data_IF_698954964388
#
_entry.id   IF_698954964388
#
_cell.length_a   1.000
_cell.length_b   1.000
_cell.length_c   1.000
_cell.angle_alpha   90.00
_cell.angle_beta   90.00
_cell.angle_gamma   90.00
#
_symmetry.space_group_name_H-M   'P 1'
#
loop_
_entity.id
_entity.type
_entity.pdbx_description
1 polymer ?
#
# COMPACT_ATOMS: atom_id res chain seq x y z
N UNK A 1 9.94 53.76 50.67
CA UNK A 1 10.48 51.96 51.01
C UNK A 1 9.78 51.31 49.97
N UNK A 2 10.09 51.17 48.59
CA UNK A 2 9.87 51.00 46.91
C UNK A 2 10.42 49.38 47.34
N UNK A 3 9.89 48.31 47.48
CA UNK A 3 10.08 47.28 47.34
C UNK A 3 9.58 46.80 45.34
N UNK A 4 10.89 46.62 44.79
CA UNK A 4 10.98 46.12 43.40
C UNK A 4 11.18 44.91 43.29
N UNK A 5 10.25 43.79 43.24
CA UNK A 5 10.68 42.48 42.98
C UNK A 5 10.90 42.33 41.11
N UNK A 6 11.90 41.45 41.18
CA UNK A 6 12.26 40.88 39.60
C UNK A 6 11.70 39.74 39.13
N UNK A 7 11.02 39.97 37.67
CA UNK A 7 10.41 39.24 37.17
C UNK A 7 11.25 37.83 36.53
N UNK A 8 11.24 36.65 36.94
CA UNK A 8 11.97 35.78 36.50
C UNK A 8 11.47 35.40 35.32
N UNK A 9 11.76 35.45 34.17
CA UNK A 9 11.84 34.75 32.68
C UNK A 9 11.66 33.16 32.71
N UNK A 10 11.16 32.32 32.59
CA UNK A 10 11.23 30.91 32.63
C UNK A 10 11.09 31.11 30.78
N UNK A 11 12.08 30.67 30.25
CA UNK A 11 12.57 30.19 29.11
C UNK A 11 12.36 28.76 28.82
N UNK A 12 10.70 28.28 28.13
CA UNK A 12 11.10 27.28 28.36
C UNK A 12 12.04 26.58 26.72
N UNK A 13 12.14 25.91 26.69
CA UNK A 13 13.26 25.22 25.68
C UNK A 13 12.51 23.98 25.21
N UNK A 14 11.83 24.02 23.63
CA UNK A 14 10.77 23.42 23.06
C UNK A 14 11.86 22.24 22.75
N UNK A 15 12.05 21.36 23.23
CA UNK A 15 12.76 20.56 22.16
C UNK A 15 12.05 19.94 21.23
N UNK A 16 12.05 20.05 20.03
CA UNK A 16 12.00 19.79 18.81
C UNK A 16 12.60 18.04 18.91
N UNK A 17 11.65 16.97 19.15
CA UNK A 17 12.12 16.22 18.31
C UNK A 17 11.65 15.71 17.10
N UNK A 18 12.39 15.61 16.32
CA UNK A 18 13.01 15.61 15.40
C UNK A 18 12.70 13.92 15.44
N UNK A 19 11.84 13.35 15.23
CA UNK A 19 11.35 11.85 14.71
C UNK A 19 11.92 11.55 12.92
N UNK A 20 13.37 11.28 13.05
CA UNK A 20 14.24 10.51 12.13
C UNK A 20 13.03 9.62 11.43
N UNK A 21 12.37 10.16 10.52
CA UNK A 21 11.71 8.87 9.21
C UNK A 21 12.46 8.50 9.05
N UNK A 22 12.72 7.09 9.74
CA UNK A 22 13.46 5.73 9.22
C UNK A 22 12.86 5.20 7.89
N UNK A 23 13.46 5.45 6.86
CA UNK A 23 12.32 5.29 5.91
C UNK A 23 13.58 4.01 5.08
N UNK A 24 12.57 2.72 5.30
CA UNK A 24 13.08 1.31 5.69
C UNK A 24 13.28 0.64 3.82
N UNK A 25 13.94 0.27 3.34
CA UNK A 25 13.80 -0.40 1.82
C UNK A 25 12.52 -1.37 1.90
N UNK A 26 11.72 -0.91 1.16
CA UNK A 26 10.32 -1.54 0.87
C UNK A 26 9.96 -2.33 -0.22
N UNK A 27 9.05 -3.66 -0.12
CA UNK A 27 8.59 -4.37 -1.26
C UNK A 27 7.23 -3.52 -1.06
N UNK A 28 6.20 -3.62 -2.41
CA UNK A 28 4.82 -2.72 -2.31
C UNK A 28 4.16 -4.10 -1.50
N UNK A 29 2.98 -3.48 -0.73
CA UNK A 29 2.16 -4.50 0.25
C UNK A 29 1.24 -4.69 -0.70
N UNK A 30 0.16 -6.09 -0.05
CA UNK A 30 -0.16 -7.30 -0.93
C UNK A 30 0.14 -8.10 -1.06
N UNK A 31 1.26 -8.64 -1.14
CA UNK A 31 2.21 -9.69 -0.81
C UNK A 31 2.17 -10.20 -2.71
N UNK A 32 2.26 -11.59 -2.98
CA UNK A 32 2.12 -12.35 -4.33
C UNK A 32 1.56 -13.70 -4.44
N UNK A 33 1.06 -14.11 -4.72
CA UNK A 33 0.82 -15.79 -5.05
C UNK A 33 1.79 -16.77 -5.33
N UNK A 34 1.23 -17.67 -4.42
CA UNK A 34 2.75 -18.49 -4.72
C UNK A 34 2.72 -19.34 -5.87
N UNK A 35 3.39 -19.81 -6.37
CA UNK A 35 3.99 -20.23 -7.88
C UNK A 35 3.93 -18.99 -8.99
N UNK A 36 3.77 -17.91 -9.05
CA UNK A 36 3.50 -16.51 -9.58
C UNK A 36 4.96 -16.34 -10.12
N UNK A 37 5.03 -15.44 -11.30
CA UNK A 37 5.69 -14.20 -11.22
C UNK A 37 5.84 -13.54 -10.53
N UNK A 38 6.44 -12.36 -9.75
CA UNK A 38 6.66 -11.35 -9.13
C UNK A 38 7.64 -10.30 -9.34
N UNK A 39 7.52 -8.78 -9.81
CA UNK A 39 8.32 -8.14 -9.60
C UNK A 39 8.52 -7.68 -8.38
N UNK A 40 9.92 -8.00 -8.18
CA UNK A 40 9.89 -7.23 -6.60
C UNK A 40 10.59 -6.00 -6.94
N UNK A 41 10.09 -4.29 -6.44
CA UNK A 41 10.07 -3.40 -6.64
C UNK A 41 10.69 -2.78 -5.28
N UNK A 42 12.26 -2.73 -5.00
CA UNK A 42 12.97 -2.00 -4.06
C UNK A 42 12.99 -1.02 -3.74
N UNK A 43 11.84 -0.51 -2.86
CA UNK A 43 11.78 1.00 -3.04
C UNK A 43 13.04 1.89 -1.91
N UNK A 44 13.77 2.72 -2.56
CA UNK A 44 14.23 3.43 -1.75
C UNK A 44 14.12 4.61 -1.19
N UNK A 45 13.58 5.02 -0.37
CA UNK A 45 12.97 6.50 0.12
C UNK A 45 13.76 7.82 0.76
N UNK A 46 15.23 7.36 1.09
CA UNK A 46 15.85 8.77 0.92
C UNK A 46 17.84 7.75 1.45
N UNK A 47 18.66 8.60 1.70
CA UNK A 47 20.13 8.03 1.35
C UNK A 47 20.15 7.61 3.09
N UNK A 48 21.31 7.14 3.41
CA UNK A 48 21.70 6.67 4.97
C UNK A 48 21.66 8.00 5.74
N UNK A 49 21.60 7.65 6.93
CA UNK A 49 22.09 8.45 8.06
C UNK A 49 23.15 9.59 7.49
N UNK A 50 23.42 11.04 7.63
CA UNK A 50 23.90 11.98 7.28
C UNK A 50 24.50 11.44 6.09
N UNK A 51 24.00 10.85 5.29
CA UNK A 51 24.55 10.88 3.76
C UNK A 51 23.70 11.67 2.66
N UNK A 52 23.98 12.37 1.64
CA UNK A 52 23.32 13.03 0.87
C UNK A 52 22.60 11.80 -0.46
N UNK A 53 23.36 11.00 -0.48
CA UNK A 53 22.80 10.01 -1.77
C UNK A 53 23.29 8.76 -1.60
N UNK A 54 22.80 7.91 -1.74
CA UNK A 54 22.80 6.53 -2.37
C UNK A 54 23.20 6.47 -3.49
N UNK A 55 24.28 5.49 -3.12
CA UNK A 55 25.38 5.46 -4.31
C UNK A 55 25.32 3.40 -4.95
N UNK A 56 24.95 2.39 -4.40
CA UNK A 56 24.44 1.29 -4.02
C UNK A 56 23.57 0.76 -3.47
N UNK A 57 23.31 -0.55 -4.46
CA UNK A 57 21.52 -1.85 -3.80
C UNK A 57 22.35 -2.53 -4.07
N UNK A 58 22.49 -3.59 -3.26
CA UNK A 58 22.46 -5.35 -2.77
C UNK A 58 21.84 -6.15 -1.91
N UNK A 59 20.95 -7.12 -3.15
CA UNK A 59 19.68 -7.47 -3.08
C UNK A 59 20.26 -8.90 -2.64
N UNK A 60 20.40 -9.43 -1.52
CA UNK A 60 20.28 -11.13 -1.49
C UNK A 60 18.85 -11.43 -1.43
N UNK A 61 18.59 -12.76 -2.69
CA UNK A 61 17.68 -13.09 -2.86
C UNK A 61 17.29 -14.39 -1.63
N UNK A 62 16.55 -14.62 -1.26
CA UNK A 62 16.07 -15.78 -0.56
C UNK A 62 15.56 -16.98 -1.15
N UNK A 63 15.40 -17.74 0.00
CA UNK A 63 15.51 -19.21 -1.00
C UNK A 63 13.84 -19.64 -1.00
N UNK A 64 13.75 -19.79 -2.41
CA UNK A 64 11.97 -19.72 -2.83
C UNK A 64 11.72 -18.82 -3.73
N UNK A 65 12.67 -17.99 -4.37
CA UNK A 65 12.76 -16.29 -5.07
C UNK A 65 13.79 -17.02 -6.10
N UNK A 66 13.32 -17.20 -7.23
CA UNK A 66 14.18 -18.15 -8.44
C UNK A 66 14.37 -16.75 -9.30
N UNK A 67 15.80 -16.35 -9.84
CA UNK A 67 15.82 -14.80 -10.63
C UNK A 67 15.08 -14.87 -11.98
N UNK A 68 14.56 -14.20 -12.58
CA UNK A 68 14.41 -14.39 -13.98
C UNK A 68 15.08 -12.62 -14.84
N UNK A 69 15.11 -12.20 -14.17
CA UNK A 69 15.66 -10.65 -14.74
C UNK A 69 15.47 -9.72 -13.68
N UNK A 70 16.83 -8.60 -13.47
CA UNK A 70 16.74 -7.28 -13.27
C UNK A 70 16.99 -6.49 -14.15
N UNK A 71 15.83 -5.39 -13.58
CA UNK A 71 15.82 -4.31 -14.17
C UNK A 71 17.08 -3.22 -14.05
N UNK A 72 17.90 -2.65 -15.62
CA UNK A 72 18.44 -1.96 -15.72
C UNK A 72 18.10 -0.58 -15.19
N UNK A 73 19.40 0.19 -14.67
CA UNK A 73 19.05 1.69 -13.94
C UNK A 73 19.49 2.25 -14.99
N UNK A 74 19.48 3.27 -15.52
CA UNK A 74 20.20 4.48 -16.21
C UNK A 74 21.68 5.54 -15.29
N UNK A 75 22.59 4.86 -15.59
CA UNK A 75 23.47 5.57 -14.73
C UNK A 75 23.94 4.87 -13.60
N UNK A 76 23.93 3.60 -13.74
CA UNK A 76 24.29 2.47 -12.68
C UNK A 76 24.18 1.27 -13.57
N UNK A 77 25.21 0.80 -12.99
CA UNK A 77 26.22 -0.80 -13.68
C UNK A 77 25.39 -1.83 -12.68
N UNK A 78 24.63 -2.63 -13.72
CA UNK A 78 24.23 -3.75 -12.72
C UNK A 78 24.80 -5.23 -12.79
N UNK A 79 24.58 -5.81 -11.82
CA UNK A 79 25.41 -7.19 -11.69
C UNK A 79 23.78 -8.24 -11.35
N UNK A 80 24.30 -9.31 -11.56
CA UNK A 80 23.28 -10.51 -10.81
C UNK A 80 23.57 -11.59 -11.08
N UNK A 81 23.30 -12.44 -10.06
CA UNK A 81 23.66 -14.05 -10.00
C UNK A 81 22.54 -14.53 -9.48
N UNK A 82 22.56 -15.74 -9.44
CA UNK A 82 21.71 -16.54 -8.97
C UNK A 82 20.74 -16.37 -7.46
N UNK A 83 22.24 -15.78 -6.54
CA UNK A 83 21.46 -15.91 -5.47
C UNK A 83 21.79 -14.01 -4.90
N UNK A 84 22.30 -13.07 -5.59
CA UNK A 84 22.24 -11.97 -5.38
C UNK A 84 22.15 -10.90 -6.76
N UNK A 85 21.85 -9.50 -6.42
CA UNK A 85 21.84 -8.59 -7.73
C UNK A 85 22.10 -7.53 -7.45
N UNK A 86 22.94 -6.35 -7.52
CA UNK A 86 23.40 -5.46 -6.95
C UNK A 86 23.15 -4.73 -8.25
N UNK A 87 23.12 -2.88 -8.35
CA UNK A 87 23.41 -1.64 -8.78
C UNK A 87 24.11 -0.92 -7.96
N UNK A 88 25.16 -0.43 -8.85
CA UNK A 88 25.89 0.88 -8.03
C UNK A 88 26.29 1.50 -9.39
N UNK A 89 26.04 3.11 -8.62
CA UNK A 89 26.11 4.24 -9.22
C UNK A 89 27.26 4.64 -10.34
N UNK A 90 27.51 4.52 -11.52
CA UNK A 90 28.62 5.21 -12.39
C UNK A 90 29.40 6.06 -11.95
N UNK A 91 28.67 7.03 -11.15
CA UNK A 91 29.27 8.69 -10.42
C UNK A 91 28.17 8.88 -9.69
N UNK A 92 29.03 9.86 -8.76
CA UNK A 92 28.16 10.83 -7.71
C UNK A 92 27.22 11.68 -8.30
N UNK A 93 27.13 11.84 -9.96
CA UNK A 93 26.08 12.69 -10.36
C UNK A 93 24.94 11.80 -11.09
N UNK A 94 25.26 10.49 -10.71
CA UNK A 94 23.85 9.68 -11.30
C UNK A 94 23.67 8.61 -9.80
N UNK A 95 24.40 8.97 -8.62
CA UNK A 95 23.54 8.42 -7.49
C UNK A 95 22.48 9.03 -7.05
N UNK A 96 21.97 8.07 -6.31
CA UNK A 96 20.48 9.04 -5.96
C UNK A 96 20.16 9.73 -4.81
N UNK A 97 19.53 10.84 -5.37
CA UNK A 97 19.56 11.91 -4.31
C UNK A 97 19.03 11.43 -2.65
N UNK A 98 19.59 11.85 -1.95
CA UNK A 98 18.34 11.72 -0.49
C UNK A 98 16.99 12.05 -0.37
N UNK A 99 16.85 13.02 -1.37
CA UNK A 99 15.35 13.78 -1.27
C UNK A 99 14.45 12.73 -2.26
N UNK A 100 15.32 12.01 -3.36
CA UNK A 100 14.62 11.16 -4.02
C UNK A 100 14.12 9.48 -4.00
N UNK A 101 13.02 9.19 -4.29
CA UNK A 101 12.57 8.07 -4.29
C UNK A 101 12.50 7.04 -5.80
N UNK A 102 13.24 6.24 -5.66
CA UNK A 102 13.25 5.17 -6.47
C UNK A 102 13.05 3.57 -6.31
N UNK A 103 12.48 2.91 -7.58
CA UNK A 103 12.39 1.83 -7.16
C UNK A 103 13.56 0.98 -7.97
N UNK A 104 14.45 -0.27 -7.24
CA UNK A 104 15.07 -1.05 -7.74
C UNK A 104 14.25 -2.44 -8.22
N UNK A 105 13.91 -3.25 -9.60
CA UNK A 105 13.08 -4.18 -9.77
C UNK A 105 13.49 -4.85 -10.34
N UNK A 106 13.92 -6.55 -9.44
CA UNK A 106 14.00 -7.79 -9.87
C UNK A 106 12.82 -8.40 -10.08
N UNK A 107 12.38 -8.93 -11.59
CA UNK A 107 11.97 -10.32 -12.00
C UNK A 107 12.04 -11.52 -11.67
N UNK A 108 10.95 -12.27 -11.00
CA UNK A 108 11.62 -13.91 -10.40
C UNK A 108 10.72 -14.82 -10.52
N UNK A 109 10.23 -15.76 -10.39
CA UNK A 109 9.54 -17.12 -9.58
C UNK A 109 9.75 -17.18 -8.80
N UNK A 110 8.06 -17.27 -8.01
CA UNK A 110 8.07 -17.46 -6.23
C UNK A 110 8.16 -19.17 -6.29
N UNK A 111 8.17 -19.51 -4.95
CA UNK A 111 7.95 -21.05 -4.58
C UNK A 111 6.21 -21.24 -4.73
N UNK A 112 6.04 -22.20 -4.65
CA UNK A 112 4.64 -22.86 -4.69
C UNK A 112 4.22 -22.46 -3.18
N UNK A 113 4.92 -22.84 -2.14
CA UNK A 113 4.87 -22.50 -0.70
C UNK A 113 4.83 -21.22 -0.03
N UNK A 114 3.19 -20.75 0.65
CA UNK A 114 2.92 -20.05 1.15
C UNK A 114 3.57 -19.57 2.40
N UNK A 115 3.82 -18.25 2.51
CA UNK A 115 4.43 -17.96 4.03
C UNK A 115 5.76 -16.52 3.49
N UNK A 116 6.94 -15.65 4.32
CA UNK A 116 7.20 -14.73 4.20
C UNK A 116 8.15 -15.24 3.84
N UNK A 117 8.91 -14.39 2.44
CA UNK A 117 9.92 -14.37 2.58
C UNK A 117 10.94 -13.12 2.88
N UNK A 118 11.94 -12.62 3.01
CA UNK A 118 12.81 -11.85 3.41
C UNK A 118 14.38 -11.60 2.86
N UNK A 119 13.98 -10.64 2.00
CA UNK A 119 15.00 -9.98 0.94
C UNK A 119 15.93 -9.46 1.60
N UNK A 120 17.27 -9.49 1.99
CA UNK A 120 18.33 -8.63 3.11
C UNK A 120 19.02 -7.32 1.94
N UNK A 121 19.03 -5.93 2.01
CA UNK A 121 19.52 -5.63 1.34
C UNK A 121 20.45 -4.61 1.90
N UNK A 122 21.56 -4.56 1.51
CA UNK A 122 22.68 -3.80 1.51
C UNK A 122 22.39 -1.95 0.82
N UNK A 123 22.15 -1.10 1.52
CA UNK A 123 22.49 0.18 0.73
C UNK A 123 23.22 1.22 1.14
N UNK A 124 24.05 0.66 0.18
CA UNK A 124 25.22 1.96 0.08
C UNK A 124 25.08 3.55 -0.48
N UNK A 125 26.21 4.04 0.31
CA UNK A 125 25.23 5.94 0.05
C UNK A 125 26.94 6.72 0.03
N UNK A 126 26.62 7.59 0.01
CA UNK A 126 28.36 8.32 -0.48
C UNK A 126 28.78 8.73 1.28
N UNK A 127 28.28 8.39 1.90
CA UNK A 127 28.45 7.93 3.60
C UNK A 127 27.91 6.99 3.98
N UNK A 128 28.88 5.92 4.27
CA UNK A 128 28.44 5.01 5.15
C UNK A 128 27.48 4.30 4.56
N UNK A 129 26.45 3.26 5.15
CA UNK A 129 25.57 1.91 4.76
C UNK A 129 24.62 2.10 5.04
N UNK A 130 23.41 1.24 4.64
CA UNK A 130 22.48 0.93 6.02
C UNK A 130 22.11 -1.00 5.80
N UNK A 131 22.16 -1.97 6.55
CA UNK A 131 22.08 -3.33 6.61
C UNK A 131 20.96 -3.89 6.67
N UNK A 132 19.74 -3.42 5.86
CA UNK A 132 18.16 -4.11 5.97
C UNK A 132 18.23 -5.58 5.97
N UNK A 133 18.82 -6.46 6.78
CA UNK A 133 18.84 -7.51 7.17
C UNK A 133 18.44 -7.83 7.98
N UNK A 134 17.93 -7.20 9.15
CA UNK A 134 16.83 -8.03 10.47
C UNK A 134 16.03 -8.35 9.85
N UNK A 135 15.58 -10.08 10.28
CA UNK A 135 14.46 -10.97 10.22
C UNK A 135 13.99 -11.08 11.69
N UNK A 136 12.84 -10.93 11.58
CA UNK A 136 12.16 -10.71 12.84
C UNK A 136 11.69 -12.49 13.71
N UNK A 137 12.16 -12.42 14.72
CA UNK A 137 11.49 -14.01 15.43
C UNK A 137 10.27 -14.21 14.87
N UNK A 138 10.12 -15.63 15.47
CA UNK A 138 8.76 -15.91 14.95
C UNK A 138 8.05 -15.74 16.23
N UNK A 139 6.41 -15.15 16.20
CA UNK A 139 5.98 -14.56 17.24
C UNK A 139 7.08 -13.49 17.60
N UNK A 140 7.52 -12.54 17.53
CA UNK A 140 7.92 -11.66 17.98
C UNK A 140 6.89 -10.27 17.40
N UNK A 141 6.62 -9.57 18.37
CA UNK A 141 5.93 -7.86 18.27
C UNK A 141 7.18 -7.23 18.06
N UNK A 142 8.10 -7.64 18.23
CA UNK A 142 9.29 -6.31 18.25
C UNK A 142 9.08 -5.96 17.01
N UNK A 143 9.41 -4.27 16.72
CA UNK A 143 9.91 -4.15 15.01
C UNK A 143 11.53 -3.91 14.59
N UNK A 144 11.99 -4.82 13.78
CA UNK A 144 13.50 -4.37 13.93
C UNK A 144 14.04 -2.83 13.29
N UNK A 145 15.23 -2.43 13.63
CA UNK A 145 15.72 -0.97 13.19
C UNK A 145 15.81 -1.25 11.71
N UNK A 146 16.52 -2.03 11.63
CA UNK A 146 16.99 -2.34 10.06
C UNK A 146 16.32 -3.55 8.81
N UNK A 147 14.76 -3.83 9.13
CA UNK A 147 14.63 -4.74 8.50
C UNK A 147 14.50 -5.27 7.19
N UNK A 148 14.57 -6.49 7.25
CA UNK A 148 14.36 -7.05 5.88
C UNK A 148 13.47 -7.00 5.01
N UNK A 149 13.30 -6.41 3.96
CA UNK A 149 12.51 -6.39 2.91
C UNK A 149 11.32 -8.03 2.83
N UNK A 150 10.42 -7.75 3.19
CA UNK A 150 9.20 -8.70 3.45
C UNK A 150 8.36 -8.40 2.17
N UNK A 151 8.39 -9.76 2.05
CA UNK A 151 6.98 -10.18 0.79
C UNK A 151 6.39 -11.36 1.53
N UNK A 152 4.79 -11.37 1.50
CA UNK A 152 3.74 -12.51 1.58
C UNK A 152 3.47 -12.94 0.55
N UNK A 153 4.21 -14.31 0.93
CA UNK A 153 3.96 -15.86 -0.33
C UNK A 153 2.11 -15.98 -0.36
N UNK A 154 1.70 -15.43 -0.58
CA UNK A 154 0.10 -16.13 -0.41
C UNK A 154 -0.07 -17.63 -0.74
N UNK A 155 -1.41 -17.99 -0.16
CA UNK A 155 -1.82 -19.23 -0.83
C UNK A 155 -2.58 -19.12 -2.48
N UNK A 156 -2.77 -20.39 -2.82
CA UNK A 156 -3.57 -20.36 -3.97
C UNK A 156 -5.01 -19.78 -3.69
N UNK A 157 -5.51 -19.11 -4.45
CA UNK A 157 -6.84 -18.45 -4.44
C UNK A 157 -6.94 -17.30 -3.42
N UNK A 158 -5.84 -16.97 -2.71
CA UNK A 158 -5.84 -15.89 -2.10
C UNK A 158 -5.60 -14.42 -3.19
N UNK A 159 -6.14 -13.42 -2.99
CA UNK A 159 -6.12 -12.43 -3.96
C UNK A 159 -4.60 -11.44 -3.53
N UNK A 160 -3.74 -11.02 -4.22
CA UNK A 160 -2.49 -10.30 -3.70
C UNK A 160 -2.81 -9.03 -4.05
N UNK A 161 -3.92 -8.32 -3.13
CA UNK A 161 -4.49 -7.04 -3.40
C UNK A 161 -3.99 -6.41 -2.12
N UNK A 162 -3.61 -5.01 -1.64
CA UNK A 162 -3.83 -4.33 -0.37
C UNK A 162 -4.91 -3.24 -0.26
N UNK A 163 -5.46 -3.58 0.96
CA UNK A 163 -6.99 -3.09 1.02
C UNK A 163 -6.33 -1.52 2.11
N UNK A 164 -6.50 -0.74 2.03
CA UNK A 164 -6.65 0.60 3.07
C UNK A 164 -7.60 1.49 2.45
N UNK A 165 -7.71 2.14 4.13
CA UNK A 165 -8.68 3.22 4.26
C UNK A 165 -10.09 2.53 4.34
N UNK A 166 -10.38 1.36 3.98
CA UNK A 166 -11.74 1.01 3.97
C UNK A 166 -13.03 1.37 4.96
N UNK A 167 -13.83 1.61 4.39
CA UNK A 167 -15.11 1.85 5.08
C UNK A 167 -16.35 2.25 4.36
N UNK A 168 -17.33 1.91 5.35
CA UNK A 168 -18.88 1.76 4.72
C UNK A 168 -19.69 2.79 5.21
N UNK A 169 -20.21 3.30 4.48
CA UNK A 169 -21.28 4.42 5.01
C UNK A 169 -22.60 4.19 5.88
N UNK A 170 -22.82 4.54 6.87
CA UNK A 170 -24.19 4.45 7.88
C UNK A 170 -24.95 4.43 6.82
N UNK A 171 -26.10 3.87 7.48
CA UNK A 171 -28.06 4.15 6.41
C UNK A 171 -28.69 5.01 8.00
N UNK A 172 -29.65 5.47 7.10
CA UNK A 172 -30.37 6.28 7.90
C UNK A 172 -31.71 5.27 7.48
N UNK A 173 -32.80 5.21 8.73
CA UNK A 173 -34.16 4.18 8.61
C UNK A 173 -34.71 4.37 7.23
N UNK A 174 -35.05 3.51 7.10
CA UNK A 174 -36.02 3.20 5.69
C UNK A 174 -34.65 3.29 4.00
N UNK A 175 -33.61 3.53 4.22
CA UNK A 175 -32.36 3.40 3.39
C UNK A 175 -32.24 1.51 3.42
N UNK A 176 -32.39 2.08 1.24
CA UNK A 176 -32.39 0.25 1.06
C UNK A 176 -31.20 0.09 0.36
N UNK A 177 -30.05 1.05 0.32
CA UNK A 177 -28.74 0.61 -0.25
C UNK A 177 -27.69 1.77 0.53
N UNK A 178 -26.52 1.64 0.19
CA UNK A 178 -25.12 2.62 0.82
C UNK A 178 -23.95 1.89 0.00
N UNK A 179 -23.05 2.99 -0.06
CA UNK A 179 -21.77 2.69 -0.47
C UNK A 179 -20.84 2.10 0.04
N UNK A 180 -19.33 1.42 -0.18
CA UNK A 180 -18.67 1.57 0.38
C UNK A 180 -17.51 1.59 0.04
N UNK A 181 -16.25 2.64 0.10
CA UNK A 181 -15.09 3.06 -0.16
C UNK A 181 -13.97 2.44 0.29
N UNK A 182 -12.87 2.39 -0.58
CA UNK A 182 -11.43 2.19 -0.09
C UNK A 182 -10.51 2.20 -0.89
N UNK A 183 -9.03 1.75 -0.94
CA UNK A 183 -7.87 1.92 -1.46
C UNK A 183 -7.54 0.43 -1.74
N UNK A 184 -7.55 0.79 -3.48
CA UNK A 184 -6.76 -1.09 -3.77
C UNK A 184 -5.65 -0.92 -4.26
N UNK A 185 -4.70 -1.45 -4.37
CA UNK A 185 -3.17 -1.65 -5.21
C UNK A 185 -3.09 -3.18 -5.14
N UNK A 186 -2.99 -3.32 -6.46
CA UNK A 186 -2.47 -4.90 -7.01
C UNK A 186 -1.05 -4.74 -7.39
N UNK A 187 -0.11 -5.34 -6.34
CA UNK A 187 1.48 -5.40 -6.75
C UNK A 187 1.83 -5.58 -8.17
N UNK A 188 1.54 -6.78 -8.42
CA UNK A 188 1.53 -7.47 -10.22
C UNK A 188 0.06 -7.06 -11.20
N UNK A 189 -0.85 -5.88 -10.59
CA UNK A 189 -2.12 -5.71 -11.31
C UNK A 189 -2.81 -6.93 -10.75
N UNK A 190 -4.18 -6.51 -11.45
CA UNK A 190 -5.61 -7.69 -11.57
C UNK A 190 -6.51 -6.73 -11.74
N UNK A 191 -8.00 -7.31 -12.06
CA UNK A 191 -8.83 -6.52 -12.26
C UNK A 191 -9.87 -7.34 -10.92
N UNK A 192 -10.99 -6.08 -9.99
CA UNK A 192 -11.95 -6.29 -9.29
C UNK A 192 -13.07 -6.68 -10.15
N UNK A 193 -13.24 -7.94 -10.05
CA UNK A 193 -14.00 -8.53 -11.17
C UNK A 193 -16.17 -8.43 -10.23
N UNK A 194 -16.17 -8.51 -8.84
CA UNK A 194 -16.84 -8.09 -7.82
C UNK A 194 -16.55 -8.21 -6.36
N UNK A 195 -17.51 -8.24 -5.93
CA UNK A 195 -17.99 -7.83 -4.21
C UNK A 195 -19.30 -8.73 -3.89
N UNK A 196 -19.14 -9.13 -2.38
CA UNK A 196 -20.24 -9.58 -1.58
C UNK A 196 -19.94 -9.83 -0.30
N UNK A 197 -21.58 -8.97 0.35
CA UNK A 197 -21.36 -8.97 1.83
C UNK A 197 -22.41 -9.92 2.61
N UNK A 198 -22.71 -10.38 3.55
CA UNK A 198 -24.14 -11.41 3.97
C UNK A 198 -25.04 -10.06 4.40
N UNK A 199 -24.13 -8.69 4.39
CA UNK A 199 -25.35 -7.57 4.66
C UNK A 199 -25.92 -6.97 3.50
N UNK A 200 -25.96 -7.17 2.86
CA UNK A 200 -26.46 -6.80 1.27
C UNK A 200 -27.04 -7.79 0.77
N UNK A 201 -28.02 -8.07 -0.65
CA UNK A 201 -28.44 -8.87 -1.93
C UNK A 201 -27.41 -8.47 -2.35
N UNK A 202 -26.77 -7.38 -2.68
CA UNK A 202 -26.24 -7.28 -3.92
C UNK A 202 -25.20 -6.40 -4.05
N UNK A 203 -23.74 -6.66 -4.38
CA UNK A 203 -22.76 -5.64 -4.10
C UNK A 203 -21.95 -5.44 -5.63
N UNK A 204 -22.03 -4.40 -6.18
CA UNK A 204 -21.29 -4.18 -7.37
C UNK A 204 -20.77 -2.78 -7.52
N UNK A 205 -19.55 -2.79 -8.59
CA UNK A 205 -18.74 -1.62 -8.49
C UNK A 205 -19.08 -0.73 -9.65
N UNK A 206 -19.27 0.48 -8.98
CA UNK A 206 -20.39 1.65 -9.41
C UNK A 206 -19.33 2.50 -9.98
N UNK A 207 -19.30 3.43 -10.98
CA UNK A 207 -18.78 4.74 -11.03
C UNK A 207 -20.02 5.95 -10.85
N UNK A 208 -19.78 7.26 -10.39
CA UNK A 208 -20.38 8.33 -10.80
C UNK A 208 -19.63 9.61 -11.88
N UNK A 209 -19.97 9.83 -13.15
CA UNK A 209 -19.79 10.06 -14.07
C UNK A 209 -20.59 11.65 -14.92
N UNK A 210 -20.12 11.73 -15.40
CA UNK A 210 -21.01 13.28 -15.88
C UNK A 210 -21.58 13.12 -16.99
N UNK A 211 -22.58 12.88 -17.32
CA UNK A 211 -23.47 12.98 -18.40
C UNK A 211 -23.91 14.08 -18.95
N UNK A 212 -23.63 15.08 -19.97
CA UNK A 212 -23.80 16.84 -20.24
C UNK A 212 -23.99 17.59 -18.42
N UNK A 213 -24.54 17.90 -17.69
CA UNK A 213 -25.16 19.02 -16.70
C UNK A 213 -25.90 17.72 -15.42
N UNK A 214 -25.84 16.88 -16.09
CA UNK A 214 -26.17 15.85 -14.85
C UNK A 214 -25.15 14.75 -14.63
N UNK A 215 -24.81 14.19 -12.90
CA UNK A 215 -24.38 13.51 -12.41
C UNK A 215 -25.24 12.00 -12.63
N UNK A 216 -24.85 11.24 -13.25
CA UNK A 216 -25.06 9.63 -13.11
C UNK A 216 -24.15 8.59 -12.38
N UNK A 217 -24.97 7.76 -11.57
CA UNK A 217 -24.49 6.40 -11.63
C UNK A 217 -24.47 5.38 -12.31
N UNK A 218 -23.77 4.94 -12.63
CA UNK A 218 -23.80 3.34 -13.65
C UNK A 218 -22.46 2.24 -13.18
N UNK A 219 -23.30 1.11 -13.00
CA UNK A 219 -22.21 0.38 -12.91
C UNK A 219 -21.19 -0.01 -14.16
N UNK A 220 -19.92 -0.36 -13.36
CA UNK A 220 -18.71 -0.53 -14.04
C UNK A 220 -18.53 -2.03 -15.00
N UNK A 221 -19.19 -3.01 -16.01
CA UNK A 221 -19.12 -3.36 -16.10
C UNK A 221 -18.00 -4.27 -16.95
N UNK A 222 -17.63 -5.25 -16.42
CA UNK A 222 -16.56 -6.24 -17.35
C UNK A 222 -15.30 -6.15 -15.76
N UNK A 223 -15.61 -5.24 -15.09
CA UNK A 223 -14.41 -5.24 -13.51
C UNK A 223 -13.86 -3.66 -13.76
N UNK A 224 -13.17 -3.80 -12.78
CA UNK A 224 -12.41 -2.20 -12.50
C UNK A 224 -10.69 -2.94 -12.61
N UNK A 225 -10.14 -2.39 -13.16
CA UNK A 225 -8.66 -2.53 -13.39
C UNK A 225 -8.19 -1.87 -12.57
N UNK A 226 -6.92 -2.33 -11.70
CA UNK A 226 -5.91 -2.06 -11.07
C UNK A 226 -4.38 -2.45 -11.62
N UNK A 227 -4.22 -1.29 -11.87
CA UNK A 227 -2.95 -1.52 -12.60
C UNK A 227 -1.46 -1.76 -11.85
N UNK A 228 -0.37 -2.21 -12.36
CA UNK A 228 0.60 -2.86 -10.95
C UNK A 228 1.27 -1.63 -10.22
N UNK A 229 0.93 -1.35 -9.11
CA UNK A 229 1.57 -1.05 -8.26
C UNK A 229 1.24 0.24 -8.15
N UNK A 230 -0.17 0.82 -8.25
CA UNK A 230 -1.07 1.59 -8.47
C UNK A 230 -2.21 1.72 -7.78
N UNK A 231 -2.21 2.82 -6.71
CA UNK A 231 -3.33 3.06 -6.43
C UNK A 231 -4.48 3.26 -6.76
N UNK A 232 -5.45 3.18 -6.87
CA UNK A 232 -7.01 2.79 -7.19
C UNK A 232 -7.33 3.36 -5.99
N UNK A 233 -8.46 4.51 -6.39
CA UNK A 233 -9.37 4.72 -5.13
C UNK A 233 -11.07 5.00 -5.52
N UNK A 234 -11.51 4.03 -4.12
CA UNK A 234 -13.00 4.17 -4.23
C UNK A 234 -13.77 5.38 -3.45
N UNK A 235 -13.96 6.41 -3.84
CA UNK A 235 -14.65 7.46 -2.74
C UNK A 235 -15.53 8.13 -3.30
N UNK A 236 -16.47 8.69 -2.21
CA UNK A 236 -17.91 9.29 -2.54
C UNK A 236 -17.55 9.94 -3.64
N UNK A 237 -18.61 10.31 -4.24
CA UNK A 237 -18.73 11.09 -5.74
C UNK A 237 -17.68 10.64 -7.23
N UNK A 238 -17.19 9.24 -6.48
CA UNK A 238 -16.53 8.85 -7.73
C UNK A 238 -17.02 7.01 -7.80
N UNK A 239 -15.79 5.96 -8.04
CA UNK A 239 -15.72 5.04 -7.54
C UNK A 239 -16.27 4.23 -6.63
N UNK A 240 -17.19 3.56 -6.37
CA UNK A 240 -17.03 2.86 -5.15
C UNK A 240 -18.20 1.47 -5.19
N UNK A 241 -17.96 0.91 -3.98
CA UNK A 241 -19.17 -0.32 -4.33
C UNK A 241 -20.32 0.09 -3.72
N UNK A 242 -21.44 -0.15 -4.65
CA UNK A 242 -22.71 0.02 -4.50
C UNK A 242 -23.14 -1.17 -3.78
N UNK A 243 -23.88 -1.26 -2.63
CA UNK A 243 -24.41 -2.10 -1.50
C UNK A 243 -26.19 -1.58 -1.69
N UNK A 244 -26.81 -2.76 -1.94
CA UNK A 244 -28.19 -2.76 -2.70
C UNK A 244 -29.00 -3.77 -2.24
N UNK A 245 -30.04 -3.50 -1.78
CA UNK A 245 -31.21 -4.69 -0.98
C UNK A 245 -30.27 -5.17 0.29
N UNK A 246 -30.63 -4.06 1.17
CA UNK A 246 -29.59 -3.94 2.73
C UNK A 246 -30.81 -5.18 3.35
N UNK A 247 -29.86 -6.24 3.67
CA UNK A 247 -30.39 -7.19 4.81
C UNK A 247 -31.39 -6.36 6.24
N UNK A 248 -30.43 -5.49 6.64
CA UNK A 248 -30.13 -4.41 7.90
C UNK A 248 -29.87 -3.36 7.75
N UNK A 249 -30.50 -2.75 9.00
CA UNK A 249 -29.79 -1.18 8.71
C UNK A 249 -28.07 -0.99 8.89
N UNK A 250 -27.25 -0.30 8.36
CA UNK A 250 -26.25 -0.26 8.27
C UNK A 250 -25.99 0.73 9.72
N UNK A 251 -25.10 0.58 10.72
CA UNK A 251 -24.71 0.90 12.27
C UNK A 251 -23.52 1.85 12.19
N UNK A 252 -23.32 3.05 12.63
CA UNK A 252 -21.70 3.66 13.06
C UNK A 252 -21.45 2.64 13.81
N UNK A 253 -19.95 2.33 13.79
CA UNK A 253 -19.11 1.81 14.45
C UNK A 253 -19.25 -0.08 14.75
N UNK A 254 -20.18 -0.44 13.57
CA UNK A 254 -19.61 -1.87 13.20
C UNK A 254 -18.78 -1.96 12.74
N UNK A 255 -18.94 -3.35 11.93
CA UNK A 255 -17.76 -4.29 11.09
C UNK A 255 -18.57 -5.07 10.08
N UNK A 256 -18.30 -4.68 8.59
CA UNK A 256 -19.28 -5.19 7.75
C UNK A 256 -17.75 -6.69 6.74
N UNK A 257 -18.39 -8.05 7.16
CA UNK A 257 -17.08 -8.62 6.27
C UNK A 257 -17.86 -8.46 4.65
N UNK A 258 -16.62 -8.50 3.81
CA UNK A 258 -16.68 -7.96 2.39
C UNK A 258 -15.84 -9.52 1.66
N UNK A 259 -15.95 -9.95 0.77
CA UNK A 259 -15.70 -10.77 0.02
C UNK A 259 -15.45 -10.04 -1.47
N UNK A 260 -13.96 -9.58 -2.04
CA UNK A 260 -13.67 -9.05 -3.01
C UNK A 260 -13.03 -9.97 -3.79
N UNK A 261 -13.71 -10.16 -5.07
CA UNK A 261 -13.15 -10.84 -6.08
C UNK A 261 -12.53 -10.21 -7.14
N UNK A 262 -11.09 -11.19 -7.13
CA UNK A 262 -10.43 -10.50 -8.44
C UNK A 262 -10.23 -11.93 -9.58
N UNK A 263 -9.61 -11.10 -10.70
CA UNK A 263 -8.79 -11.88 -11.50
C UNK A 263 -7.51 -10.97 -12.20
N UNK A 264 -6.68 -12.14 -12.43
CA UNK A 264 -4.90 -11.56 -13.10
C UNK A 264 -5.20 -11.29 -14.62
N UNK A 265 -4.22 -10.87 -15.07
CA UNK A 265 -3.99 -10.84 -16.66
C UNK A 265 -4.09 -12.35 -17.30
N UNK A 266 -4.13 -12.95 -16.53
CA UNK A 266 -4.13 -14.34 -17.14
C UNK A 266 -5.35 -15.63 -16.77
N UNK A 267 -6.69 -14.70 -16.42
CA UNK A 267 -7.90 -15.03 -15.92
C UNK A 267 -7.74 -16.11 -14.76
N UNK A 268 -6.32 -15.91 -13.95
CA UNK A 268 -6.72 -16.61 -12.83
C UNK A 268 -7.65 -16.13 -11.62
N UNK A 269 -8.43 -17.03 -10.77
CA UNK A 269 -9.50 -15.59 -10.31
C UNK A 269 -8.94 -15.88 -8.76
N UNK A 270 -8.78 -14.92 -7.98
CA UNK A 270 -8.83 -15.11 -6.16
C UNK A 270 -9.95 -14.10 -6.10
N UNK A 271 -9.95 -14.13 -3.99
CA UNK A 271 -10.44 -13.63 -3.78
C UNK A 271 -9.85 -13.41 -2.23
N UNK A 272 -10.32 -12.09 -1.71
CA UNK A 272 -9.73 -11.29 -0.41
C UNK A 272 -11.34 -11.16 0.77
N UNK A 273 -10.79 -11.47 1.89
CA UNK A 273 -11.83 -11.33 2.70
C UNK A 273 -11.32 -9.99 3.39
N UNK A 274 -12.13 -9.29 3.81
CA UNK A 274 -11.85 -8.00 4.56
C UNK A 274 -12.67 -7.56 5.46
N UNK A 275 -12.61 -7.11 6.90
CA UNK A 275 -13.54 -6.92 7.26
C UNK A 275 -13.79 -5.17 7.59
N UNK A 276 -14.22 -4.83 6.99
CA UNK A 276 -14.79 -2.92 6.88
C UNK A 276 -15.49 -2.08 7.77
N UNK A 277 -15.03 -1.41 9.08
CA UNK A 277 -15.82 -0.70 9.55
C UNK A 277 -16.56 0.56 9.37
N UNK A 278 -17.97 0.65 9.89
CA UNK A 278 -18.82 1.07 9.66
C UNK A 278 -18.79 2.96 10.03
N UNK A 279 -18.79 3.92 9.10
CA UNK A 279 -18.29 5.37 9.32
C UNK A 279 -16.84 5.65 8.88
N UNK A 280 -17.10 6.90 8.36
CA UNK A 280 -15.82 7.50 7.91
C UNK A 280 -14.41 7.63 8.86
N UNK A 281 -13.53 7.23 8.10
CA UNK A 281 -12.51 7.69 9.09
C UNK A 281 -12.07 8.78 9.34
N UNK A 282 -11.52 9.27 10.52
CA UNK A 282 -11.29 10.75 11.01
C UNK A 282 -10.28 11.35 10.08
N UNK A 283 -10.81 12.16 9.47
CA UNK A 283 -10.30 13.54 8.57
C UNK A 283 -10.84 12.91 6.86
N UNK A 284 -11.63 12.07 6.88
CA UNK A 284 -12.11 11.79 5.72
C UNK A 284 -13.46 13.23 5.52
N UNK A 285 -12.78 13.62 4.88
CA UNK A 285 -13.88 14.92 4.73
C UNK A 285 -15.43 14.84 3.93
N UNK A 286 -16.40 14.79 4.78
CA UNK A 286 -17.53 14.67 4.44
C UNK A 286 -18.39 15.73 3.62
N UNK A 287 -18.15 15.81 2.34
CA UNK A 287 -19.05 16.29 1.35
C UNK A 287 -20.83 16.41 1.95
N UNK A 288 -21.05 17.56 2.73
CA UNK A 288 -22.10 17.70 3.41
C UNK A 288 -22.83 18.25 1.82
N UNK A 289 -23.56 17.40 1.17
CA UNK A 289 -24.90 18.26 0.32
C UNK A 289 -25.90 18.85 1.47
N UNK A 290 -25.55 20.35 1.13
CA UNK A 290 -26.38 21.08 1.67
C UNK A 290 -27.79 21.10 0.55
N UNK A 291 -28.92 20.53 1.02
CA UNK A 291 -30.25 20.57 -0.16
C UNK A 291 -30.44 22.21 0.11
N UNK A 292 -30.41 22.99 -0.81
CA UNK A 292 -31.12 24.17 -0.91
C UNK A 292 -32.48 23.61 -1.30
N UNK A 293 -33.60 23.59 -0.40
CA UNK A 293 -35.11 24.33 -0.56
C UNK A 293 -35.38 25.46 -1.24
N UNK A 294 -35.46 25.45 -2.51
CA UNK A 294 -36.56 27.00 -2.75
C UNK A 294 -37.59 26.45 -3.43
#
# INVERSE_FOLDING_TARGET
MTHTTPLRTLAACAALCSTAAMAHVTLPPGGAAAGSEYDAAFRVGHACADAKATTGLRVQLPQGFTLIQAQPRQGWTLAATPGEVSWKADSAQTALPGAERAEFIVRGKLTDKSGPLYFKVLQSCDVGSADWAQVPAAGSTEKPALPAARLDVLPAGVAAVDVRDAWVRQTVPGQSGTGAFMKLMAPSGARLVGASTPAAGVAEVHEMKMEGDTMKMREVTGGLELPPRQTVELKPSGLHVMLMDLKQPITKGGTIPFTLRFEDAKGVKSSLQVDVPVGAPAGAATESHGHMHN
#
